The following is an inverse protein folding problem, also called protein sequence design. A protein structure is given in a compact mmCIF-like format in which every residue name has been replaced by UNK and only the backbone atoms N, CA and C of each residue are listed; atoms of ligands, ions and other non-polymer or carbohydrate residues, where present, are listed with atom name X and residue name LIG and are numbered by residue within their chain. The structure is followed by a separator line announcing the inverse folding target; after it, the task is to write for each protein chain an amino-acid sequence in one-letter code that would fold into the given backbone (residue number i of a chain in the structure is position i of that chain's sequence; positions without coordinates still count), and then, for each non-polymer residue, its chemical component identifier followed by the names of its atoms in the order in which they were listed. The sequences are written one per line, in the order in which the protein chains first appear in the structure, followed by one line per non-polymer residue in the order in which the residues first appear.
data_IF_605198832269
#
_entry.id   IF_605198832269
#
_cell.length_a   1.000
_cell.length_b   1.000
_cell.length_c   1.000
_cell.angle_alpha   90.00
_cell.angle_beta   90.00
_cell.angle_gamma   90.00
#
_symmetry.space_group_name_H-M   'P 1'
#
loop_
_entity.id
_entity.type
_entity.pdbx_description
1 polymer ?
#
# COMPACT_ATOMS: atom_id res chain seq x y z
N UNK A 1 -12.30 8.24 -33.58
CA UNK A 1 -12.30 7.99 -31.90
C UNK A 1 -13.79 7.55 -31.53
N UNK A 2 -13.70 5.70 -30.77
CA UNK A 2 -15.16 5.63 -30.48
C UNK A 2 -15.64 5.93 -29.51
N UNK A 3 -16.59 6.36 -29.30
CA UNK A 3 -17.36 7.15 -28.03
C UNK A 3 -17.63 5.82 -26.90
N UNK A 4 -16.86 6.03 -25.83
CA UNK A 4 -16.84 5.26 -24.80
C UNK A 4 -18.31 5.62 -24.01
N UNK A 5 -19.18 4.65 -24.26
CA UNK A 5 -20.55 4.60 -23.63
C UNK A 5 -20.18 4.76 -21.72
N UNK A 6 -19.81 5.87 -21.10
CA UNK A 6 -19.94 6.02 -19.60
C UNK A 6 -21.33 5.01 -18.96
N UNK A 7 -21.85 4.99 -19.78
CA UNK A 7 -22.69 4.35 -19.07
C UNK A 7 -23.51 2.51 -18.73
N UNK A 8 -22.06 2.05 -19.48
CA UNK A 8 -21.59 0.85 -19.81
C UNK A 8 -20.17 0.28 -19.11
N UNK A 9 -19.78 1.09 -18.61
CA UNK A 9 -18.58 0.98 -17.71
C UNK A 9 -18.27 0.00 -16.76
N UNK A 10 -19.20 -0.33 -16.43
CA UNK A 10 -19.18 -1.80 -15.17
C UNK A 10 -19.34 -3.23 -15.94
N UNK A 11 -20.37 -3.60 -16.84
CA UNK A 11 -20.09 -4.74 -17.72
C UNK A 11 -18.87 -4.64 -17.98
N UNK A 12 -18.47 -3.65 -19.13
CA UNK A 12 -17.02 -4.18 -19.67
C UNK A 12 -16.16 -3.83 -18.85
N UNK A 13 -15.68 -3.92 -17.88
CA UNK A 13 -14.79 -3.98 -16.82
C UNK A 13 -15.06 -5.35 -16.17
N UNK A 14 -16.10 -5.72 -15.69
CA UNK A 14 -15.92 -7.31 -15.01
C UNK A 14 -15.47 -8.06 -16.84
N UNK A 15 -15.95 -8.14 -17.81
CA UNK A 15 -15.75 -8.93 -18.47
C UNK A 15 -13.96 -9.51 -18.99
N UNK A 16 -12.81 -8.65 -18.62
CA UNK A 16 -11.43 -8.44 -18.73
C UNK A 16 -10.78 -8.98 -17.80
N UNK A 17 -9.47 -9.72 -18.24
CA UNK A 17 -9.02 -10.05 -17.29
C UNK A 17 -8.68 -9.14 -16.00
N UNK A 18 -8.55 -7.76 -16.21
CA UNK A 18 -8.25 -6.10 -15.26
C UNK A 18 -9.82 -6.77 -14.24
N UNK A 19 -10.95 -6.52 -15.23
CA UNK A 19 -11.99 -6.50 -13.93
C UNK A 19 -12.13 -8.26 -12.72
N UNK A 20 -11.23 -9.36 -13.37
CA UNK A 20 -11.17 -10.41 -12.56
C UNK A 20 -10.21 -10.27 -11.57
N UNK A 21 -8.97 -9.18 -11.97
CA UNK A 21 -7.81 -9.04 -11.08
C UNK A 21 -8.57 -7.66 -9.77
N UNK A 22 -9.39 -6.77 -10.71
CA UNK A 22 -10.33 -5.95 -9.31
C UNK A 22 -11.17 -6.59 -8.41
N UNK A 23 -11.79 -7.60 -8.82
CA UNK A 23 -12.35 -8.28 -7.72
C UNK A 23 -11.80 -8.79 -7.14
N UNK A 24 -10.52 -9.51 -7.45
CA UNK A 24 -9.73 -10.33 -6.46
C UNK A 24 -9.05 -9.50 -5.70
N UNK A 25 -8.86 -7.96 -5.60
CA UNK A 25 -8.12 -7.01 -5.14
C UNK A 25 -9.21 -6.66 -3.71
N UNK A 26 -10.40 -5.97 -3.88
CA UNK A 26 -11.26 -5.35 -3.48
C UNK A 26 -11.96 -6.70 -2.67
N UNK A 27 -11.77 -7.68 -3.04
CA UNK A 27 -12.25 -8.82 -2.23
C UNK A 27 -11.02 -9.00 -1.38
N UNK A 28 -9.80 -9.02 -1.46
CA UNK A 28 -9.07 -9.10 -0.51
C UNK A 28 -8.44 -7.93 0.53
N UNK A 29 -9.00 -6.41 -0.02
CA UNK A 29 -8.87 -5.66 1.22
C UNK A 29 -10.49 -5.70 2.19
N UNK A 30 -11.74 -5.99 1.48
CA UNK A 30 -12.84 -6.68 2.20
C UNK A 30 -12.49 -7.91 3.22
N UNK A 31 -11.86 -8.40 2.84
CA UNK A 31 -11.51 -9.75 4.01
C UNK A 31 -10.85 -9.00 5.09
N UNK A 32 -9.63 -8.32 4.23
CA UNK A 32 -8.84 -8.03 5.43
C UNK A 32 -9.34 -6.94 6.73
N UNK A 33 -10.32 -6.09 6.20
CA UNK A 33 -11.51 -5.16 7.13
C UNK A 33 -12.27 -6.37 7.60
N UNK A 34 -12.70 -7.24 7.07
CA UNK A 34 -13.77 -8.18 7.77
C UNK A 34 -13.19 -9.22 8.97
N UNK A 35 -11.93 -9.58 8.65
CA UNK A 35 -10.83 -10.01 9.67
C UNK A 35 -10.57 -9.20 11.10
N UNK A 36 -10.06 -7.85 10.09
CA UNK A 36 -9.79 -6.89 11.64
C UNK A 36 -11.26 -7.11 12.48
N UNK A 37 -12.25 -6.94 11.98
CA UNK A 37 -13.86 -6.65 12.57
C UNK A 37 -14.04 -7.94 13.51
N UNK A 38 -13.56 -9.06 12.94
CA UNK A 38 -13.71 -10.32 13.37
C UNK A 38 -13.19 -10.73 14.74
N UNK A 39 -11.71 -10.50 14.65
CA UNK A 39 -10.91 -10.11 15.56
C UNK A 39 -11.04 -9.57 16.76
N UNK A 40 -11.33 -8.03 16.42
CA UNK A 40 -12.03 -7.32 17.61
C UNK A 40 -13.28 -7.71 18.31
N UNK A 41 -13.99 -8.29 17.53
CA UNK A 41 -15.26 -8.93 18.21
C UNK A 41 -15.48 -10.05 19.05
N UNK A 42 -14.78 -10.98 18.65
CA UNK A 42 -13.48 -12.41 19.14
C UNK A 42 -12.45 -12.54 19.58
N UNK A 43 -11.95 -11.77 20.85
CA UNK A 43 -10.38 -11.56 21.14
C UNK A 43 -10.55 -13.16 21.64
N UNK A 44 -11.00 -13.80 22.24
CA UNK A 44 -10.93 -15.13 22.25
C UNK A 44 -10.06 -16.02 20.83
N UNK A 45 -10.49 -15.55 19.20
CA UNK A 45 -10.09 -15.99 18.46
C UNK A 45 -8.74 -15.18 17.87
N UNK A 46 -8.84 -13.91 18.55
CA UNK A 46 -8.09 -13.24 17.68
C UNK A 46 -6.48 -13.37 17.18
N UNK A 47 -5.77 -14.52 18.19
CA UNK A 47 -4.72 -15.47 17.64
C UNK A 47 -5.20 -16.06 16.31
N UNK A 48 -6.05 -17.14 16.08
CA UNK A 48 -6.28 -17.72 15.14
C UNK A 48 -5.90 -16.95 13.60
N UNK A 49 -7.27 -15.88 13.38
CA UNK A 49 -7.06 -14.73 12.78
C UNK A 49 -5.78 -14.05 12.29
N UNK A 50 -5.21 -13.97 13.21
CA UNK A 50 -3.55 -13.41 12.81
C UNK A 50 -2.86 -14.33 12.77
N UNK A 51 -2.98 -15.96 13.24
CA UNK A 51 -2.22 -17.12 12.73
C UNK A 51 -2.52 -17.45 11.24
N UNK A 52 -3.98 -17.23 10.36
CA UNK A 52 -4.16 -17.34 9.30
C UNK A 52 -3.99 -15.83 8.94
N UNK A 53 -2.79 -15.07 9.11
CA UNK A 53 -2.39 -13.61 8.48
C UNK A 53 -1.09 -13.83 8.53
N UNK A 54 -0.34 -14.42 9.08
CA UNK A 54 1.06 -14.92 9.21
C UNK A 54 1.92 -13.95 10.22
N UNK A 55 2.15 -14.81 11.38
CA UNK A 55 2.80 -14.74 12.20
C UNK A 55 3.80 -13.70 12.64
N UNK A 56 3.56 -12.95 13.64
CA UNK A 56 3.10 -11.11 14.55
C UNK A 56 4.83 -10.45 15.06
N UNK A 57 5.87 -11.48 14.63
CA UNK A 57 7.33 -10.81 14.78
C UNK A 57 8.00 -11.38 13.46
N UNK A 58 8.14 -12.69 13.09
CA UNK A 58 8.64 -12.99 11.81
C UNK A 58 8.11 -12.09 10.66
N UNK A 59 7.17 -11.84 10.26
CA UNK A 59 6.41 -10.89 9.63
C UNK A 59 7.09 -9.23 9.08
N UNK A 60 7.10 -8.67 10.34
CA UNK A 60 7.69 -7.48 10.41
C UNK A 60 9.26 -7.52 10.18
N UNK A 61 10.26 -8.09 10.19
CA UNK A 61 11.70 -8.19 9.89
C UNK A 61 11.41 -8.93 8.36
N UNK A 62 10.69 -9.76 7.79
CA UNK A 62 10.41 -9.94 7.04
C UNK A 62 9.40 -8.56 5.54
N UNK A 63 8.97 -7.78 6.52
CA UNK A 63 8.25 -6.64 5.93
C UNK A 63 9.76 -5.52 5.66
N UNK A 64 10.38 -5.28 6.56
CA UNK A 64 11.58 -4.61 6.24
C UNK A 64 12.55 -5.05 5.14
N UNK A 65 12.59 -6.62 5.24
CA UNK A 65 13.85 -6.82 4.23
C UNK A 65 13.07 -7.08 3.14
N UNK A 66 11.56 -7.29 2.68
CA UNK A 66 10.65 -6.88 1.95
C UNK A 66 10.73 -5.42 1.11
N UNK A 67 10.69 -4.49 1.92
CA UNK A 67 11.03 -3.18 1.71
C UNK A 67 12.16 -2.77 0.95
N UNK A 68 12.98 -3.27 1.48
CA UNK A 68 14.73 -3.12 1.35
C UNK A 68 14.95 -3.47 0.16
N UNK A 69 14.37 -5.11 -0.55
CA UNK A 69 14.20 -5.66 -1.39
C UNK A 69 14.27 -5.12 -2.74
N UNK A 70 12.81 -4.64 -2.36
CA UNK A 70 11.34 -3.91 -3.47
C UNK A 70 12.78 -2.51 -4.02
N UNK A 71 13.67 -1.93 -3.46
CA UNK A 71 14.58 -1.15 -3.89
C UNK A 71 15.19 -1.79 -5.26
N UNK A 72 15.96 -3.20 -5.67
CA UNK A 72 16.96 -3.64 -5.92
C UNK A 72 16.07 -4.26 -7.11
N UNK A 73 14.70 -4.31 -7.20
CA UNK A 73 14.06 -5.59 -8.02
C UNK A 73 13.78 -4.41 -9.29
N UNK A 74 13.73 -3.06 -9.17
CA UNK A 74 13.64 -2.15 -10.02
C UNK A 74 14.90 -1.83 -10.79
N UNK A 75 15.85 -1.54 -9.67
CA UNK A 75 17.28 -1.32 -10.19
C UNK A 75 17.73 -2.24 -10.77
N UNK A 76 17.63 -3.45 -10.32
CA UNK A 76 18.48 -4.86 -11.03
C UNK A 76 17.73 -5.33 -12.80
N UNK A 77 15.95 -5.04 -13.12
CA UNK A 77 15.13 -4.64 -14.31
C UNK A 77 15.84 -3.70 -14.83
N UNK A 78 16.38 -2.68 -14.69
CA UNK A 78 16.98 -1.86 -15.01
C UNK A 78 18.28 -1.49 -15.47
N UNK A 79 19.36 -2.40 -14.94
CA UNK A 79 20.26 -2.72 -14.87
C UNK A 79 20.50 -3.84 -15.90
N UNK A 80 19.63 -4.87 -16.34
CA UNK A 80 19.17 -5.89 -17.12
C UNK A 80 18.41 -5.58 -18.23
N UNK A 81 17.72 -4.42 -18.59
CA UNK A 81 16.90 -4.31 -19.82
C UNK A 81 15.51 -5.28 -19.79
N UNK A 82 15.50 -5.65 -18.54
CA UNK A 82 14.75 -6.63 -18.35
C UNK A 82 13.25 -5.75 -17.59
N UNK A 83 12.94 -4.42 -17.67
CA UNK A 83 11.69 -3.49 -17.06
C UNK A 83 10.61 -3.82 -18.12
N UNK A 84 9.62 -4.80 -17.63
CA UNK A 84 8.33 -4.65 -18.00
C UNK A 84 7.19 -3.76 -17.25
N UNK A 85 6.22 -3.15 -17.52
CA UNK A 85 5.02 -2.77 -17.49
C UNK A 85 3.87 -3.61 -16.71
N UNK A 86 3.95 -5.07 -17.08
CA UNK A 86 2.93 -6.31 -15.93
C UNK A 86 4.04 -5.99 -14.59
N UNK A 87 5.31 -6.10 -14.79
CA UNK A 87 6.61 -6.34 -13.37
C UNK A 87 6.21 -5.23 -12.58
N UNK A 88 6.45 -4.05 -13.15
CA UNK A 88 6.16 -2.93 -12.58
C UNK A 88 4.54 -2.20 -11.67
N UNK A 89 3.72 -3.25 -13.02
CA UNK A 89 2.31 -3.47 -11.71
C UNK A 89 2.02 -4.60 -10.95
N UNK A 90 2.58 -5.54 -10.93
CA UNK A 90 2.71 -6.66 -9.42
C UNK A 90 3.91 -5.77 -8.98
N UNK A 91 4.76 -5.12 -8.87
CA UNK A 91 5.91 -4.38 -7.74
C UNK A 91 4.31 -3.49 -6.54
N UNK A 92 3.82 -2.59 -7.87
CA UNK A 92 3.31 -1.48 -6.71
C UNK A 92 2.13 -2.35 -6.18
N UNK A 93 1.46 -3.31 -6.35
CA UNK A 93 0.57 -4.53 -5.87
C UNK A 93 1.18 -5.15 -4.40
N UNK A 94 2.14 -5.55 -4.81
CA UNK A 94 2.89 -7.11 -3.51
C UNK A 94 3.27 -6.03 -2.36
N UNK A 95 3.38 -4.60 -3.09
CA UNK A 95 3.55 -3.31 -1.79
C UNK A 95 2.56 -3.08 -1.13
N UNK A 96 1.45 -2.44 -2.17
CA UNK A 96 0.11 -2.53 -1.24
C UNK A 96 0.13 -3.62 -0.29
N UNK A 97 -0.30 -4.82 -0.90
CA UNK A 97 -0.48 -6.17 -0.15
C UNK A 97 0.05 -6.13 1.34
N UNK A 98 1.16 -6.02 1.29
CA UNK A 98 2.61 -5.55 2.22
C UNK A 98 2.17 -4.83 3.40
N UNK A 99 2.09 -3.36 2.66
CA UNK A 99 1.59 -2.29 3.94
C UNK A 99 0.17 -2.70 3.91
N UNK A 100 -0.41 -3.53 3.74
CA UNK A 100 -1.89 -4.05 4.46
C UNK A 100 -1.56 -4.84 5.60
N UNK A 101 -1.51 -5.49 5.06
CA UNK A 101 -0.54 -6.74 6.37
C UNK A 101 -0.69 -5.83 7.69
N UNK A 102 0.88 -5.30 7.26
CA UNK A 102 1.21 -3.97 8.33
C UNK A 102 -0.18 -3.55 9.00
N UNK A 103 -0.94 -2.67 8.41
CA UNK A 103 -2.06 -2.20 9.43
C UNK A 103 -3.28 -2.83 9.84
N UNK A 104 -3.22 -4.04 9.56
CA UNK A 104 -4.52 -5.00 10.15
C UNK A 104 -3.86 -5.20 11.63
N UNK A 105 -2.48 -5.68 11.66
CA UNK A 105 -2.07 -6.22 13.17
C UNK A 105 -1.89 -4.42 13.54
N UNK A 106 -1.51 -3.15 13.27
CA UNK A 106 -1.44 -2.19 13.81
C UNK A 106 -3.20 -1.60 14.66
N UNK A 107 -4.29 -2.16 13.86
CA UNK A 107 -5.29 -2.06 14.17
C UNK A 107 -5.91 -2.97 15.06
N UNK A 108 -5.32 -4.18 15.46
CA UNK A 108 -5.19 -5.32 16.27
C UNK A 108 -4.90 -5.15 17.46
N UNK A 109 -3.45 -4.24 17.02
CA UNK A 109 -3.18 -3.75 18.39
C UNK A 109 -3.08 -2.35 19.08
N UNK A 110 -3.59 -1.93 18.23
CA UNK A 110 -4.30 -0.14 18.50
C UNK A 110 -5.93 -0.29 18.08
N UNK A 111 -7.24 -1.39 18.72
CA UNK A 111 -8.18 -0.89 18.72
C UNK A 111 -9.02 0.24 18.28
N UNK A 112 -8.51 1.01 19.25
CA UNK A 112 -9.12 2.68 18.90
C UNK A 112 -8.66 3.23 17.94
N UNK A 113 -8.00 2.93 17.51
CA UNK A 113 -7.62 3.42 15.82
C UNK A 113 -7.60 2.89 14.73
N UNK A 114 -8.12 1.69 14.95
CA UNK A 114 -8.56 0.42 13.96
C UNK A 114 -9.62 0.93 12.60
N UNK A 115 -10.28 2.11 12.84
CA UNK A 115 -10.98 2.53 11.92
C UNK A 115 -10.40 3.61 11.35
N UNK A 116 -9.71 3.94 11.79
CA UNK A 116 -8.30 4.64 10.83
C UNK A 116 -7.50 3.95 9.61
N UNK A 117 -7.12 3.10 10.60
CA UNK A 117 -6.01 2.02 9.64
C UNK A 117 -6.97 1.46 8.67
N UNK A 118 -7.93 1.12 8.86
CA UNK A 118 -9.14 0.30 7.91
C UNK A 118 -9.57 1.50 6.57
N UNK A 119 -9.88 2.81 7.30
CA UNK A 119 -10.04 4.26 6.28
C UNK A 119 -8.49 4.32 5.47
N UNK A 120 -7.29 4.53 5.87
CA UNK A 120 -6.36 4.13 5.18
C UNK A 120 -5.98 3.45 4.30
N UNK A 121 -6.25 2.05 4.70
CA UNK A 121 -6.26 0.76 3.56
C UNK A 121 -7.21 1.16 2.38
N UNK A 122 -8.23 1.80 2.58
CA UNK A 122 -9.37 1.82 1.68
C UNK A 122 -8.76 2.99 0.43
N UNK A 123 -8.41 3.98 1.17
CA UNK A 123 -8.09 4.93 0.56
C UNK A 123 -6.67 5.20 -0.01
N UNK A 124 -5.71 4.16 0.29
CA UNK A 124 -4.69 3.81 -0.55
C UNK A 124 -4.46 2.99 -1.76
N UNK A 125 -5.77 2.03 -1.24
CA UNK A 125 -5.98 0.79 -2.47
C UNK A 125 -7.06 1.91 -3.69
N UNK A 126 -7.60 2.59 -3.18
CA UNK A 126 -8.51 3.54 -4.09
C UNK A 126 -7.86 4.46 -4.67
N UNK A 127 -6.87 4.86 -4.44
CA UNK A 127 -5.95 6.32 -4.56
C UNK A 127 -5.18 5.81 -6.16
N UNK A 128 -4.16 4.54 -5.65
CA UNK A 128 -3.19 4.47 -6.63
C UNK A 128 -4.16 3.19 -7.89
N UNK A 129 -4.91 2.73 -7.69
CA UNK A 129 -5.89 2.44 -8.69
C UNK A 129 -7.00 3.69 -9.79
N UNK A 130 -7.28 4.40 -9.19
CA UNK A 130 -7.42 5.48 -9.87
C UNK A 130 -6.35 6.22 -10.81
N UNK A 131 -4.98 6.52 -10.17
CA UNK A 131 -3.88 6.72 -11.17
C UNK A 131 -3.60 5.66 -12.01
N UNK A 132 -3.40 4.85 -11.74
CA UNK A 132 -3.54 3.37 -12.52
C UNK A 132 -4.09 3.46 -13.76
N UNK A 133 -5.39 3.29 -13.45
CA UNK A 133 -6.38 3.46 -14.93
C UNK A 133 -6.30 4.93 -15.42
N UNK A 134 -6.49 5.72 -14.82
CA UNK A 134 -5.97 7.22 -15.66
C UNK A 134 -4.90 6.79 -16.10
N UNK A 135 -3.82 6.54 -16.03
CA UNK A 135 -2.56 6.78 -16.88
C UNK A 135 -2.67 5.49 -18.09
N UNK A 136 -3.67 4.34 -17.63
CA UNK A 136 -3.83 3.32 -18.80
C UNK A 136 -4.18 3.80 -19.98
N UNK A 137 -5.54 4.66 -19.39
CA UNK A 137 -6.43 5.06 -20.66
C UNK A 137 -5.72 6.00 -21.58
N UNK A 138 -5.33 7.16 -20.83
CA UNK A 138 -4.26 7.89 -21.35
C UNK A 138 -3.11 7.86 -22.24
N UNK A 139 -2.89 6.28 -22.28
CA UNK A 139 -1.70 5.52 -23.06
C UNK A 139 0.02 6.28 -23.18
N UNK A 140 -0.18 6.66 -21.88
CA UNK A 140 0.86 7.60 -21.76
C UNK A 140 2.20 6.95 -20.87
N UNK A 141 3.39 6.68 -21.66
CA UNK A 141 4.10 5.56 -21.65
C UNK A 141 4.84 5.67 -20.28
N UNK A 142 4.66 6.64 -19.24
CA UNK A 142 4.75 6.93 -17.95
C UNK A 142 4.05 7.53 -16.47
N UNK A 143 3.61 6.60 -15.79
CA UNK A 143 2.67 7.32 -14.72
C UNK A 143 2.96 8.75 -13.79
N UNK A 144 4.60 9.01 -14.16
CA UNK A 144 4.50 10.73 -14.15
C UNK A 144 4.74 11.73 -14.71
N UNK A 145 3.70 11.54 -15.50
CA UNK A 145 3.09 12.65 -16.56
C UNK A 145 1.55 12.86 -16.41
N UNK A 146 1.61 13.54 -15.56
CA UNK A 146 0.24 13.89 -14.77
C UNK A 146 0.63 15.93 -15.95
N UNK A 147 -0.33 16.11 -16.04
CA UNK A 147 -0.25 17.44 -16.14
C UNK A 147 -0.04 18.47 -15.03
N UNK A 148 1.31 18.74 -14.66
CA UNK A 148 1.49 19.19 -13.20
C UNK A 148 1.12 20.76 -13.43
N UNK A 149 0.51 21.45 -13.79
CA UNK A 149 -0.07 22.63 -13.94
C UNK A 149 -0.55 23.24 -13.14
N UNK A 150 -1.11 22.49 -12.34
CA UNK A 150 -2.39 23.05 -10.86
C UNK A 150 -2.00 22.61 -9.49
N UNK A 151 -1.02 22.02 -9.46
CA UNK A 151 -0.62 21.51 -7.64
C UNK A 151 0.70 21.40 -7.64
N UNK A 152 1.68 22.74 -7.18
CA UNK A 152 2.99 22.25 -7.00
C UNK A 152 3.66 21.54 -5.91
N UNK A 153 2.70 20.94 -4.84
CA UNK A 153 3.48 19.69 -3.92
C UNK A 153 3.18 18.47 -4.58
N UNK A 154 1.90 18.60 -5.61
CA UNK A 154 1.62 17.06 -6.42
C UNK A 154 2.69 17.03 -7.25
N UNK A 155 3.53 18.46 -7.87
CA UNK A 155 4.41 18.14 -8.89
C UNK A 155 5.75 17.87 -8.07
N UNK A 156 6.36 18.73 -7.24
CA UNK A 156 7.37 17.96 -6.64
C UNK A 156 7.51 16.47 -5.99
N UNK A 157 6.61 16.37 -5.62
CA UNK A 157 5.84 14.67 -5.27
C UNK A 157 6.28 13.96 -6.53
N UNK A 158 5.92 13.78 -7.79
CA UNK A 158 5.80 12.91 -8.70
C UNK A 158 7.29 13.27 -9.65
N UNK A 159 7.74 14.45 -9.61
CA UNK A 159 9.10 14.97 -10.33
C UNK A 159 10.47 14.82 -9.46
N UNK A 160 10.12 14.76 -8.30
CA UNK A 160 11.51 14.54 -7.94
C UNK A 160 11.71 12.88 -6.97
N UNK A 161 12.50 11.95 -7.67
CA UNK A 161 12.94 10.72 -7.42
C UNK A 161 12.98 11.00 -5.63
N UNK A 162 14.28 11.76 -5.24
CA UNK A 162 14.37 11.90 -3.69
C UNK A 162 13.05 11.74 -2.66
N UNK A 163 12.19 12.51 -3.44
CA UNK A 163 11.23 13.09 -2.59
C UNK A 163 10.44 11.92 -2.58
N UNK A 164 10.02 11.21 -3.96
CA UNK A 164 9.05 10.49 -3.48
C UNK A 164 9.93 8.88 -2.70
N UNK A 165 10.62 8.96 -2.66
CA UNK A 165 11.19 7.70 -2.18
C UNK A 165 11.36 7.87 -0.61
N UNK A 166 11.70 9.49 -0.27
CA UNK A 166 11.69 9.77 1.29
C UNK A 166 10.06 9.39 1.71
N UNK A 167 8.89 10.02 1.12
CA UNK A 167 8.10 9.95 1.55
C UNK A 167 7.20 8.44 1.32
N UNK A 168 7.49 7.96 0.91
CA UNK A 168 7.17 6.25 1.10
C UNK A 168 7.77 5.32 1.79
N UNK A 169 9.05 5.98 2.06
CA UNK A 169 9.76 5.10 2.96
C UNK A 169 9.71 5.75 4.46
N UNK A 170 9.67 7.11 4.43
CA UNK A 170 8.47 7.50 5.84
C UNK A 170 7.50 7.06 5.92
N UNK A 171 6.12 6.87 5.36
CA UNK A 171 5.50 6.45 5.53
C UNK A 171 5.15 4.73 6.03
N UNK A 172 5.95 4.08 5.01
CA UNK A 172 6.35 2.79 5.85
C UNK A 172 7.26 2.50 6.94
N UNK A 173 7.79 3.10 7.25
CA UNK A 173 8.70 3.44 8.64
C UNK A 173 7.75 3.69 9.53
N UNK A 174 6.89 4.70 9.65
CA UNK A 174 5.98 5.87 10.41
C UNK A 174 4.87 3.95 11.10
N UNK A 175 4.60 3.29 10.29
CA UNK A 175 4.07 2.47 10.83
C UNK A 175 4.59 1.02 10.86
N UNK A 176 6.09 1.25 10.61
CA UNK A 176 6.92 0.10 11.27
C UNK A 176 7.32 0.32 12.65
N UNK A 177 7.36 1.85 12.78
CA UNK A 177 7.83 2.47 14.58
C UNK A 177 6.88 1.92 15.37
N UNK A 178 5.44 2.77 14.86
CA UNK A 178 4.21 2.31 15.37
C UNK A 178 4.11 1.08 16.49
N UNK A 179 4.15 -0.19 15.29
CA UNK A 179 4.49 -1.74 15.57
C UNK A 179 5.42 -1.67 16.79
N UNK A 180 6.61 -1.57 16.40
CA UNK A 180 7.83 -1.61 17.35
C UNK A 180 7.86 -1.11 18.60
N UNK A 181 7.37 0.35 18.70
CA UNK A 181 6.99 1.07 20.06
C UNK A 181 5.97 0.61 21.34
N UNK A 182 5.20 -0.49 20.33
CA UNK A 182 4.08 -0.96 21.04
C UNK A 182 4.66 -2.11 21.86
N UNK A 183 5.64 -2.74 21.50
CA UNK A 183 6.48 -3.93 21.90
C UNK A 183 7.73 -4.01 22.96
N UNK A 184 8.44 -2.87 22.65
CA UNK A 184 9.32 -2.55 23.13
C UNK A 184 8.98 -1.88 24.62
N UNK A 185 9.57 -2.57 25.67
CA UNK A 185 9.19 -1.97 26.88
C UNK A 185 10.27 -0.45 27.65
N UNK A 186 11.18 -0.68 27.25
CA UNK A 186 12.28 0.81 27.22
C UNK A 186 12.50 1.36 25.57
N UNK A 187 11.68 2.12 25.08
CA UNK A 187 12.25 2.64 23.55
C UNK A 187 12.94 3.56 23.80
N UNK A 188 14.28 3.81 23.25
CA UNK A 188 15.11 5.07 23.09
C UNK A 188 14.48 6.32 22.78
N UNK A 189 14.66 7.61 23.32
CA UNK A 189 14.02 8.35 23.15
C UNK A 189 14.06 8.67 21.29
N UNK A 190 15.44 8.78 21.04
CA UNK A 190 15.18 8.92 19.58
C UNK A 190 14.26 7.67 18.22
N UNK A 191 13.87 7.15 19.14
CA UNK A 191 13.04 6.06 18.30
C UNK A 191 11.31 7.22 17.79
N UNK A 192 11.12 7.92 18.87
CA UNK A 192 9.62 8.48 19.06
C UNK A 192 10.02 10.02 18.24
N UNK A 193 11.29 11.09 18.33
CA UNK A 193 11.55 11.85 17.51
C UNK A 193 11.41 11.06 16.05
N UNK A 194 12.53 10.30 15.65
CA UNK A 194 12.37 9.52 14.19
C UNK A 194 10.39 9.13 13.71
N UNK A 195 9.71 8.86 14.85
CA UNK A 195 8.29 8.70 14.64
C UNK A 195 7.78 9.44 14.64
N UNK A 196 7.92 10.82 14.63
CA UNK A 196 7.47 12.23 14.74
C UNK A 196 7.79 12.91 13.75
N UNK A 197 9.05 12.35 13.01
CA UNK A 197 9.31 12.74 11.85
C UNK A 197 8.73 12.24 10.30
N UNK A 198 8.47 11.15 10.60
CA UNK A 198 7.78 9.88 9.38
C UNK A 198 6.13 10.30 9.68
N UNK A 199 5.57 11.07 10.72
CA UNK A 199 4.40 11.76 10.37
C UNK A 199 4.52 12.70 9.30
N UNK A 200 5.41 14.07 8.74
CA UNK A 200 5.25 14.32 7.80
C UNK A 200 5.04 13.86 6.72
N UNK A 201 5.64 12.63 6.52
CA UNK A 201 5.67 12.21 5.27
C UNK A 201 4.22 10.85 4.73
#
# INVERSE_FOLDING_TARGET
MPRENVFLFVPNVIATRFGAMMDMLTDRCATMCLLVNLALVYPSHSFLFQLSMCVDIASHWLHLHSALLDAFDGHAARALDQSTRFGAMMDMLTDRCATMCLLVNLALVYPSYSFLFQLSMCVDIASHWLHLHSSTITGSTSHKSIDLSGNPILRIYYTSKPVLFVMCAGNELFFCLLFLLHHIQEPAAWLYWLQGLCVLC
#
